data_IF_959573074829
#
_entry.id   IF_959573074829
#
_cell.length_a   1.000
_cell.length_b   1.000
_cell.length_c   1.000
_cell.angle_alpha   90.00
_cell.angle_beta   90.00
_cell.angle_gamma   90.00
#
_symmetry.space_group_name_H-M   'P 1'
#
loop_
_entity.id
_entity.type
_entity.pdbx_description
1 polymer ?
#
# COMPACT_ATOMS: atom_id res chain seq x y z
N UNK A 1 19.37 -13.69 -11.09
CA UNK A 1 17.65 -13.21 -10.30
C UNK A 1 18.17 -12.42 -9.12
N UNK A 2 17.93 -11.09 -9.06
CA UNK A 2 18.14 -10.37 -8.15
C UNK A 2 17.17 -10.63 -7.05
N UNK A 3 17.47 -10.49 -5.86
CA UNK A 3 16.73 -10.96 -4.75
C UNK A 3 15.33 -9.48 -4.43
N UNK A 4 14.52 -9.61 -4.59
CA UNK A 4 13.00 -8.72 -4.65
C UNK A 4 13.23 -9.15 -2.83
N UNK A 5 13.31 -7.42 -2.54
CA UNK A 5 12.42 -7.17 -0.91
C UNK A 5 11.57 -6.43 -1.11
N UNK A 6 10.64 -7.42 -0.28
CA UNK A 6 9.54 -7.07 0.05
C UNK A 6 9.36 -5.70 0.84
N UNK A 7 7.90 -5.33 1.38
CA UNK A 7 8.08 -4.01 2.02
C UNK A 7 7.83 -4.69 3.78
N UNK A 8 7.30 -5.73 3.85
CA UNK A 8 7.41 -6.28 5.47
C UNK A 8 9.20 -6.76 5.46
N UNK A 9 9.93 -7.50 4.75
CA UNK A 9 11.27 -7.65 4.79
C UNK A 9 12.10 -6.37 5.38
N UNK A 10 11.61 -5.27 4.41
CA UNK A 10 12.50 -4.59 4.71
C UNK A 10 12.02 -3.41 5.87
N UNK A 11 10.67 -3.65 6.31
CA UNK A 11 10.46 -3.02 7.71
C UNK A 11 10.99 -4.03 8.79
N UNK A 12 11.24 -5.37 8.43
CA UNK A 12 11.82 -6.06 9.51
C UNK A 12 13.34 -5.96 9.91
N UNK A 13 14.14 -5.43 8.73
CA UNK A 13 15.51 -5.85 9.07
C UNK A 13 15.68 -4.51 9.26
N UNK A 14 14.66 -3.49 9.22
CA UNK A 14 15.28 -1.68 9.96
C UNK A 14 14.75 -2.35 11.24
N UNK A 15 13.97 -2.59 11.94
CA UNK A 15 13.48 -2.73 13.34
C UNK A 15 14.53 -3.39 14.13
N UNK A 16 14.76 -4.69 13.03
CA UNK A 16 16.17 -5.27 14.34
C UNK A 16 17.45 -3.91 14.41
N UNK A 17 17.92 -3.84 13.07
CA UNK A 17 19.39 -3.21 13.01
C UNK A 17 18.48 -1.89 14.40
N UNK A 18 17.45 -0.96 14.47
CA UNK A 18 17.39 -0.08 15.45
C UNK A 18 16.95 -0.87 16.97
N UNK A 19 17.15 -1.91 16.90
CA UNK A 19 16.85 -2.46 18.34
C UNK A 19 18.45 -2.59 19.34
N UNK A 20 19.38 -2.58 18.12
CA UNK A 20 20.55 -2.29 18.75
C UNK A 20 22.04 -3.13 18.32
N UNK A 21 21.44 -4.08 17.52
CA UNK A 21 22.50 -5.24 16.89
C UNK A 21 23.52 -4.56 16.29
N UNK A 22 24.46 -4.80 15.88
CA UNK A 22 25.25 -4.95 15.02
C UNK A 22 24.76 -4.85 13.44
N UNK A 23 24.94 -3.26 12.99
CA UNK A 23 24.38 -3.49 11.66
C UNK A 23 25.25 -3.90 10.61
N UNK A 24 26.82 -4.40 10.62
CA UNK A 24 27.59 -5.11 9.83
C UNK A 24 27.21 -6.86 9.92
N UNK A 25 27.00 -7.14 11.01
CA UNK A 25 26.47 -8.97 10.95
C UNK A 25 24.96 -8.65 10.61
N UNK A 26 23.97 -7.85 10.79
CA UNK A 26 22.89 -7.65 10.08
C UNK A 26 23.14 -7.75 8.53
N UNK A 27 23.43 -7.07 8.17
CA UNK A 27 23.54 -6.86 6.70
C UNK A 27 24.08 -8.18 5.62
N UNK A 28 25.28 -8.70 6.59
CA UNK A 28 25.55 -10.00 6.65
C UNK A 28 24.76 -10.88 6.19
N UNK A 29 24.55 -11.41 7.32
CA UNK A 29 22.98 -12.08 7.56
C UNK A 29 21.76 -12.19 6.43
N UNK A 30 21.89 -11.11 6.04
CA UNK A 30 20.86 -11.00 4.75
C UNK A 30 21.15 -10.64 4.11
N UNK A 31 22.58 -10.86 2.89
CA UNK A 31 22.87 -10.45 2.00
C UNK A 31 22.35 -9.11 1.56
N UNK A 32 22.87 -7.70 2.72
CA UNK A 32 22.51 -6.82 2.47
C UNK A 32 23.79 -5.80 2.58
N UNK A 33 23.74 -4.84 1.95
CA UNK A 33 25.04 -3.95 1.75
C UNK A 33 24.51 -2.71 2.57
N UNK A 34 25.40 -2.46 3.54
CA UNK A 34 25.03 -1.69 4.45
C UNK A 34 24.42 -0.15 4.23
N UNK A 35 24.96 0.53 2.94
CA UNK A 35 24.55 1.99 2.51
C UNK A 35 22.74 1.12 2.51
N UNK A 36 22.43 -0.32 1.71
CA UNK A 36 20.83 -0.23 1.48
C UNK A 36 20.23 -0.22 2.79
N UNK A 37 21.05 -0.76 3.81
CA UNK A 37 20.15 -0.54 5.04
C UNK A 37 19.92 1.20 5.75
N UNK A 38 20.51 2.27 5.39
CA UNK A 38 20.41 3.07 6.64
C UNK A 38 19.53 3.82 5.23
N UNK A 39 19.62 3.43 3.55
CA UNK A 39 18.79 3.97 2.88
C UNK A 39 17.16 3.51 3.14
N UNK A 40 17.21 2.42 3.76
CA UNK A 40 15.74 1.63 4.44
C UNK A 40 15.62 2.12 5.40
N UNK A 41 16.64 2.23 6.34
CA UNK A 41 16.16 3.11 7.55
C UNK A 41 15.74 4.51 8.12
N UNK A 42 16.19 5.24 6.55
CA UNK A 42 15.92 6.38 6.48
C UNK A 42 14.37 7.01 6.18
N UNK A 43 14.71 5.92 5.25
CA UNK A 43 13.04 6.25 4.38
C UNK A 43 12.13 5.66 5.60
N UNK A 44 12.02 4.73 6.24
CA UNK A 44 11.38 4.16 7.17
C UNK A 44 10.91 4.75 8.43
N UNK A 45 12.15 5.47 8.95
CA UNK A 45 11.80 6.43 10.05
C UNK A 45 10.85 8.09 9.82
N UNK A 46 11.12 8.78 8.63
CA UNK A 46 10.68 9.77 7.88
C UNK A 46 8.76 9.07 7.35
N UNK A 47 8.74 7.81 7.72
CA UNK A 47 7.42 7.46 7.04
C UNK A 47 6.69 6.60 8.35
N UNK A 48 6.97 6.01 9.32
CA UNK A 48 6.62 5.17 10.34
C UNK A 48 5.93 6.09 11.05
N UNK A 49 5.44 7.10 10.91
CA UNK A 49 4.37 8.03 11.97
C UNK A 49 3.36 7.66 11.74
N UNK A 50 3.03 7.24 10.14
CA UNK A 50 1.54 7.28 9.45
C UNK A 50 0.82 5.88 9.86
N UNK A 51 1.52 5.04 10.51
CA UNK A 51 0.79 3.51 11.19
C UNK A 51 0.27 4.04 12.00
N UNK A 52 0.75 5.21 12.89
CA UNK A 52 -0.54 5.92 14.05
C UNK A 52 -1.58 7.00 14.00
N UNK A 53 -1.44 7.74 12.35
CA UNK A 53 -1.75 8.91 11.79
C UNK A 53 -3.32 8.29 11.28
N UNK A 54 -3.61 7.05 10.93
CA UNK A 54 -5.03 6.29 11.02
C UNK A 54 -4.77 5.17 11.01
N UNK A 55 -5.50 4.05 11.93
CA UNK A 55 -6.07 3.26 11.66
C UNK A 55 -5.79 2.46 10.28
N UNK A 56 -5.75 1.56 10.12
CA UNK A 56 -5.56 0.74 8.32
C UNK A 56 -7.15 0.84 8.60
N UNK A 57 -7.56 1.76 7.91
CA UNK A 57 -9.62 1.44 7.23
C UNK A 57 -9.67 -0.16 6.90
N UNK A 58 -10.53 -0.98 6.88
CA UNK A 58 -10.71 -1.80 6.33
C UNK A 58 -10.69 -1.53 4.99
N UNK A 59 -9.82 -1.59 3.98
CA UNK A 59 -8.98 -1.55 3.01
C UNK A 59 -9.86 -0.83 1.99
N UNK A 60 -10.43 0.67 2.03
CA UNK A 60 -10.84 1.23 0.97
C UNK A 60 -11.83 1.21 0.18
N UNK A 61 -12.32 0.43 0.81
CA UNK A 61 -13.18 -0.08 -0.54
C UNK A 61 -14.64 0.18 0.03
N UNK A 62 -15.20 0.41 1.49
CA UNK A 62 -16.59 1.13 1.53
C UNK A 62 -17.07 2.36 1.22
N UNK A 63 -16.43 3.29 1.19
CA UNK A 63 -16.50 4.32 0.84
C UNK A 63 -16.55 4.49 -0.69
N UNK A 64 -15.23 4.07 -1.28
CA UNK A 64 -15.02 3.66 -2.67
C UNK A 64 -16.22 2.56 -3.66
N UNK A 65 -16.33 1.60 -2.90
CA UNK A 65 -17.16 1.14 -3.33
C UNK A 65 -19.03 1.28 -2.86
N UNK A 66 -19.34 1.91 -1.97
CA UNK A 66 -20.41 2.49 -2.25
C UNK A 66 -20.36 3.46 -2.85
N UNK A 67 -19.50 4.92 -3.32
CA UNK A 67 -19.28 5.30 -5.27
C UNK A 67 -19.95 4.89 -5.67
N UNK A 68 -18.84 3.47 -6.37
CA UNK A 68 -18.98 2.71 -6.91
C UNK A 68 -20.36 2.45 -7.45
N UNK A 69 -20.86 1.85 -6.25
CA UNK A 69 -22.36 0.87 -6.39
C UNK A 69 -23.28 2.21 -7.20
N UNK A 70 -23.51 3.34 -6.18
CA UNK A 70 -24.25 4.59 -6.66
C UNK A 70 -23.58 5.23 -8.29
N UNK A 71 -22.71 4.92 -8.29
CA UNK A 71 -22.65 5.24 -10.20
C UNK A 71 -23.06 4.20 -11.27
N UNK A 72 -22.70 3.02 -10.65
CA UNK A 72 -23.24 2.01 -11.36
C UNK A 72 -24.57 2.19 -11.58
N UNK A 73 -25.35 2.33 -10.52
CA UNK A 73 -27.33 2.54 -10.42
C UNK A 73 -27.61 3.47 -11.44
N UNK A 74 -26.64 4.83 -11.70
CA UNK A 74 -26.89 6.05 -12.45
C UNK A 74 -26.69 5.72 -13.50
N UNK A 75 -25.81 5.00 -14.30
CA UNK A 75 -25.71 4.16 -15.31
C UNK A 75 -26.58 3.55 -15.62
N UNK A 76 -27.29 2.44 -14.83
CA UNK A 76 -28.03 1.24 -15.48
C UNK A 76 -29.50 2.74 -15.87
N UNK A 77 -29.76 3.49 -14.89
CA UNK A 77 -31.10 4.48 -14.93
C UNK A 77 -30.87 5.03 -16.43
N UNK A 78 -29.68 5.55 -16.68
CA UNK A 78 -29.44 6.25 -18.07
C UNK A 78 -29.59 5.37 -19.02
N UNK A 79 -29.46 4.39 -19.05
CA UNK A 79 -29.31 3.14 -20.00
C UNK A 79 -30.71 2.83 -20.46
N UNK A 80 -31.15 2.84 -19.10
CA UNK A 80 -32.93 2.31 -19.45
C UNK A 80 -33.45 3.69 -20.36
N UNK A 81 -33.37 4.51 -19.70
CA UNK A 81 -33.96 5.89 -20.70
C UNK A 81 -33.45 6.25 -22.07
N UNK A 82 -32.11 5.77 -22.25
CA UNK A 82 -31.53 5.98 -23.72
C UNK A 82 -31.96 4.63 -24.59
N UNK A 83 -32.78 3.76 -23.82
CA UNK A 83 -32.88 2.22 -24.55
C UNK A 83 -34.42 2.53 -24.90
N UNK A 84 -35.05 3.01 -23.93
CA UNK A 84 -36.56 3.45 -23.93
C UNK A 84 -36.79 4.39 -24.79
N UNK A 85 -36.10 5.09 -24.99
CA UNK A 85 -36.23 6.66 -25.56
C UNK A 85 -36.04 5.70 -27.25
N UNK A 86 -35.05 5.20 -27.57
CA UNK A 86 -35.14 4.43 -28.42
C UNK A 86 -35.94 3.63 -29.40
N UNK A 87 -36.71 3.44 -28.30
CA UNK A 87 -37.66 2.15 -29.28
C UNK A 87 -39.16 2.67 -29.70
N UNK A 88 -38.87 4.07 -29.78
CA UNK A 88 -40.01 4.91 -30.44
C UNK A 88 -40.02 5.20 -31.76
N UNK A 89 -38.75 4.54 -32.73
CA UNK A 89 -38.30 5.52 -33.94
C UNK A 89 -38.29 3.90 -35.12
#
# INVERSE_FOLDING_TARGET
MRRKWDARTKAKIVLEGLMGGSINELCRSNDLRPGQYYKWRGFFLENCHRVFERPPAPQGDTELAAENEELKKLVGELTLELTSGKSIR
#
